data_IF_615381014583
#
_entry.id   IF_615381014583
#
_cell.length_a   1.000
_cell.length_b   1.000
_cell.length_c   1.000
_cell.angle_alpha   90.00
_cell.angle_beta   90.00
_cell.angle_gamma   90.00
#
_symmetry.space_group_name_H-M   'P 1'
#
loop_
_entity.id
_entity.type
_entity.pdbx_description
1 polymer ?
#
# COMPACT_ATOMS: atom_id res chain seq x y z
N UNK A 1 1.21 14.59 -9.70
CA UNK A 1 1.54 13.48 -9.44
C UNK A 1 2.27 13.37 -8.34
N UNK A 2 2.13 13.21 -7.21
CA UNK A 2 3.04 12.96 -5.83
C UNK A 2 1.99 11.42 -5.36
N UNK A 3 2.73 10.71 -5.40
CA UNK A 3 2.11 8.83 -4.67
C UNK A 3 3.09 8.88 -3.39
N UNK A 4 2.57 8.64 -2.21
CA UNK A 4 2.83 8.15 -1.15
C UNK A 4 3.19 6.39 -0.81
N UNK A 5 4.21 6.38 -0.35
CA UNK A 5 4.65 4.83 0.10
C UNK A 5 4.98 4.54 1.00
N UNK A 6 4.34 2.91 1.63
CA UNK A 6 4.39 2.90 2.79
C UNK A 6 4.37 0.99 2.85
N UNK A 7 4.99 0.18 3.68
CA UNK A 7 4.85 -0.94 4.27
C UNK A 7 5.19 -1.49 5.40
N UNK A 8 4.63 -2.05 5.90
CA UNK A 8 5.41 -3.27 6.84
C UNK A 8 5.04 -2.68 8.67
N UNK A 9 3.83 -1.77 8.94
CA UNK A 9 3.27 -1.02 9.63
C UNK A 9 2.92 -1.74 10.61
N UNK A 10 2.89 -2.87 10.84
CA UNK A 10 2.96 -4.03 11.58
C UNK A 10 1.65 -3.09 13.21
N UNK A 11 1.35 -2.95 12.98
CA UNK A 11 -0.09 -2.71 14.32
C UNK A 11 0.44 -1.33 15.19
N UNK A 12 1.42 -0.87 13.92
CA UNK A 12 2.02 0.72 14.94
C UNK A 12 1.56 1.54 14.52
N UNK A 13 0.68 2.01 15.38
CA UNK A 13 -0.65 2.83 15.31
C UNK A 13 0.02 4.34 15.42
N UNK A 14 0.98 4.74 16.30
CA UNK A 14 1.67 5.59 16.46
C UNK A 14 2.47 6.22 15.07
N UNK A 15 3.22 5.01 14.59
CA UNK A 15 3.95 5.48 13.58
C UNK A 15 3.14 5.50 12.22
N UNK A 16 1.81 4.97 11.74
CA UNK A 16 0.79 5.07 10.54
C UNK A 16 0.58 6.94 11.06
N UNK A 17 -0.46 6.88 12.13
CA UNK A 17 -0.78 8.50 12.27
C UNK A 17 0.23 9.66 12.01
N UNK A 18 1.33 9.10 11.91
CA UNK A 18 2.54 10.38 11.98
C UNK A 18 2.87 9.93 10.52
N UNK A 19 2.74 9.01 10.03
CA UNK A 19 3.13 8.95 8.11
C UNK A 19 1.65 9.96 7.47
N UNK A 20 0.62 9.35 8.10
CA UNK A 20 -0.50 9.92 7.69
C UNK A 20 -0.35 12.04 7.58
N UNK A 21 -0.20 12.05 8.85
CA UNK A 21 0.28 13.64 9.05
C UNK A 21 1.06 14.14 7.75
N UNK A 22 2.63 13.18 7.23
CA UNK A 22 3.35 14.24 6.67
C UNK A 22 2.33 13.13 5.00
N UNK A 23 2.04 12.86 5.00
CA UNK A 23 1.20 12.70 2.98
C UNK A 23 0.34 13.38 3.31
N UNK A 24 -0.41 13.74 4.60
CA UNK A 24 -1.94 15.06 3.98
C UNK A 24 -0.88 16.58 3.65
N UNK A 25 0.39 16.56 5.00
CA UNK A 25 0.58 18.03 4.62
C UNK A 25 1.47 17.87 3.23
N UNK A 26 2.33 16.97 2.52
CA UNK A 26 2.64 16.82 1.07
C UNK A 26 1.18 16.84 0.14
N UNK A 27 0.10 16.80 0.53
CA UNK A 27 -0.43 16.61 -0.85
C UNK A 27 -0.54 15.20 -1.39
N UNK A 28 -0.60 14.48 -1.39
CA UNK A 28 -0.24 12.92 -2.00
C UNK A 28 -1.60 12.89 -2.77
N UNK A 29 -1.65 12.48 -3.93
CA UNK A 29 -2.88 12.33 -4.95
C UNK A 29 -3.19 10.83 -4.43
N UNK A 30 -2.51 9.66 -4.64
CA UNK A 30 -2.74 8.56 -3.71
C UNK A 30 -1.56 8.02 -2.84
N UNK A 31 -1.87 6.96 -1.59
CA UNK A 31 -1.09 6.16 -1.03
C UNK A 31 -1.02 4.89 -1.44
N UNK A 32 0.15 4.43 -1.67
CA UNK A 32 0.55 2.98 -2.08
C UNK A 32 0.56 2.23 -0.68
N UNK A 33 0.38 0.91 0.14
CA UNK A 33 0.66 0.60 0.69
C UNK A 33 1.02 -1.29 0.20
N UNK A 34 2.28 -1.52 0.53
CA UNK A 34 3.11 -2.63 0.07
C UNK A 34 3.01 -3.81 1.09
N UNK A 35 1.98 -4.02 2.20
CA UNK A 35 1.78 -5.24 2.67
C UNK A 35 2.16 -5.20 4.08
N UNK A 36 1.86 -6.28 4.95
CA UNK A 36 2.24 -6.12 6.49
C UNK A 36 1.60 -4.59 7.03
N UNK A 37 -0.24 -4.75 7.09
CA UNK A 37 -0.69 -3.88 7.74
C UNK A 37 -0.30 -4.30 8.83
N UNK A 38 -1.65 -5.72 9.27
CA UNK A 38 -1.61 -6.97 10.31
C UNK A 38 -3.13 -6.67 10.95
N UNK A 39 -3.54 -6.61 11.89
CA UNK A 39 -4.36 -6.29 12.35
C UNK A 39 -5.41 -5.69 11.63
N UNK A 40 -7.01 -5.35 11.58
CA UNK A 40 -8.07 -4.64 10.86
C UNK A 40 -8.71 -3.62 11.64
N UNK A 41 -7.95 -3.65 12.82
CA UNK A 41 -8.14 -2.27 13.42
C UNK A 41 -7.33 -0.88 12.96
N UNK A 42 -5.83 -1.58 12.67
CA UNK A 42 -4.89 -0.27 12.07
C UNK A 42 -5.73 0.61 11.18
N UNK A 43 -6.85 -0.01 10.24
CA UNK A 43 -7.81 1.06 9.01
C UNK A 43 -7.72 2.28 10.45
N UNK A 44 -8.00 2.58 11.56
CA UNK A 44 -8.47 3.81 12.09
C UNK A 44 -7.37 4.38 12.14
N UNK A 45 -6.57 3.70 12.17
CA UNK A 45 -5.01 5.64 12.29
C UNK A 45 -4.71 6.03 11.03
N UNK A 46 -5.36 5.18 9.38
CA UNK A 46 -5.29 5.36 8.51
C UNK A 46 -6.64 6.31 7.66
N UNK A 47 -7.70 6.44 8.84
CA UNK A 47 -8.92 7.12 8.77
C UNK A 47 -8.82 9.28 7.96
N UNK A 48 -7.64 9.36 9.34
CA UNK A 48 -7.63 11.06 8.52
C UNK A 48 -6.73 10.88 7.43
N UNK A 49 -6.37 10.07 6.58
CA UNK A 49 -5.83 9.95 5.26
C UNK A 49 -7.15 10.91 4.45
N UNK A 50 -6.04 11.93 3.80
CA UNK A 50 -7.17 12.72 2.63
C UNK A 50 -7.05 12.19 1.26
N UNK A 51 -5.94 11.12 1.20
CA UNK A 51 -5.92 10.62 -0.42
C UNK A 51 -6.57 9.30 -0.54
N UNK A 52 -7.01 8.98 -1.49
CA UNK A 52 -7.07 7.54 -1.46
C UNK A 52 -6.12 6.09 -1.16
N UNK A 53 -6.35 5.27 -0.88
CA UNK A 53 -5.03 3.99 -0.54
C UNK A 53 -5.40 3.02 -1.18
N UNK A 54 -4.17 2.27 -2.31
CA UNK A 54 -4.32 1.10 -2.83
C UNK A 54 -3.17 0.15 -1.57
N UNK A 55 -3.78 -1.08 -1.66
CA UNK A 55 -2.77 -1.87 -0.57
C UNK A 55 -3.10 -3.11 -0.99
N UNK A 56 -2.00 -4.07 -1.03
CA UNK A 56 -1.42 -5.55 -1.31
C UNK A 56 -1.61 -5.91 0.17
N UNK A 57 -2.13 -7.05 0.48
CA UNK A 57 -1.72 -7.86 1.42
C UNK A 57 -0.19 -8.64 1.20
N UNK A 58 0.32 -8.50 2.83
CA UNK A 58 1.72 -9.18 2.73
C UNK A 58 1.49 -10.37 3.30
N UNK A 59 2.83 -10.94 3.96
CA UNK A 59 2.76 -12.43 4.79
C UNK A 59 1.83 -12.53 5.46
N UNK A 60 2.07 -11.48 6.71
CA UNK A 60 1.47 -11.77 8.08
C UNK A 60 0.01 -10.98 8.44
N UNK A 61 -0.66 -10.47 7.47
CA UNK A 61 -1.83 -10.25 7.35
C UNK A 61 -3.33 -11.26 7.25
N UNK A 62 -3.12 -11.67 8.36
CA UNK A 62 -4.10 -13.27 8.59
C UNK A 62 -5.66 -13.00 8.54
N UNK A 63 -6.40 -11.79 8.50
CA UNK A 63 -7.73 -11.50 8.66
C UNK A 63 -8.10 -10.97 7.04
N UNK A 64 -7.34 -11.04 6.29
CA UNK A 64 -7.60 -10.73 4.77
C UNK A 64 -9.05 -10.14 4.40
N UNK A 65 -10.15 -10.85 5.09
CA UNK A 65 -11.63 -10.31 4.96
C UNK A 65 -11.83 -9.30 5.47
N UNK A 66 -11.55 -9.52 6.87
CA UNK A 66 -11.78 -8.28 8.23
C UNK A 66 -10.96 -7.10 7.36
N UNK A 67 -9.77 -7.14 7.59
CA UNK A 67 -8.61 -6.15 6.49
C UNK A 67 -9.47 -5.41 5.24
N UNK A 68 -10.12 -5.83 4.47
CA UNK A 68 -10.30 -5.51 3.25
C UNK A 68 -12.33 -4.67 3.37
N UNK A 69 -13.04 -5.78 4.43
CA UNK A 69 -14.24 -4.66 4.71
C UNK A 69 -13.76 -3.50 5.66
N UNK A 70 -13.03 -3.43 6.82
CA UNK A 70 -13.00 -2.40 7.48
C UNK A 70 -11.98 -1.06 6.87
N UNK A 71 -11.12 -1.32 5.68
CA UNK A 71 -10.54 -0.83 5.05
C UNK A 71 -11.50 0.60 3.83
N UNK A 72 -12.58 -0.42 3.52
CA UNK A 72 -13.15 0.07 2.61
C UNK A 72 -14.62 0.90 3.22
N UNK A 73 -14.89 0.45 4.60
CA UNK A 73 -16.34 0.52 5.07
C UNK A 73 -15.22 2.16 5.59
N UNK A 74 -14.22 1.92 6.87
CA UNK A 74 -13.84 3.54 7.03
C UNK A 74 -13.29 4.24 5.80
N UNK A 75 -13.73 3.97 4.25
CA UNK A 75 -13.55 4.96 3.05
C UNK A 75 -12.03 5.61 3.24
N UNK A 76 -10.86 4.73 3.78
CA UNK A 76 -9.80 4.25 3.58
C UNK A 76 -9.00 4.39 1.84
N UNK A 77 -9.62 3.24 1.69
CA UNK A 77 -8.88 1.73 0.42
C UNK A 77 -9.08 0.78 0.35
N UNK A 78 -8.46 0.80 -0.91
CA UNK A 78 -9.33 -0.88 -1.27
C UNK A 78 -7.76 -1.94 -0.99
N UNK A 79 -7.73 -2.79 -0.83
CA UNK A 79 -6.75 -4.32 -0.62
C UNK A 79 -7.12 -5.40 -1.83
N UNK A 80 -5.99 -5.52 -2.21
CA UNK A 80 -5.75 -6.63 -2.96
C UNK A 80 -4.74 -7.60 -2.60
N UNK A 81 -4.87 -9.05 -3.33
CA UNK A 81 -4.05 -9.99 -3.26
C UNK A 81 -2.83 -9.53 -3.77
N UNK A 82 -1.58 -9.99 -3.58
CA UNK A 82 -0.09 -9.96 -4.41
C UNK A 82 0.29 -10.86 -5.08
N UNK A 83 0.72 -10.32 -6.24
CA UNK A 83 0.69 -8.87 -6.73
C UNK A 83 -0.15 -8.37 -6.99
N UNK A 84 -0.43 -7.15 -7.40
CA UNK A 84 -1.54 -6.26 -7.74
C UNK A 84 -0.91 -5.15 -8.65
N UNK A 85 -1.68 -5.42 -10.45
CA UNK A 85 -1.23 -4.38 -11.16
C UNK A 85 -1.82 -3.43 -11.47
N UNK A 86 -2.27 -1.67 -11.30
CA UNK A 86 -3.18 -0.96 -11.63
C UNK A 86 -2.56 -0.02 -12.60
N UNK A 87 -3.07 1.41 -13.41
CA UNK A 87 -3.19 2.31 -13.81
C UNK A 87 -3.50 3.22 -12.44
N UNK A 88 -2.53 4.57 -12.89
CA UNK A 88 -3.05 5.66 -12.01
C UNK A 88 -2.44 6.78 -12.91
N UNK A 89 -3.11 7.97 -13.10
CA UNK A 89 -2.46 8.89 -14.18
C UNK A 89 -1.15 8.70 -14.95
N UNK A 90 -2.43 7.90 -15.96
CA UNK A 90 -1.03 7.05 -17.32
C UNK A 90 0.11 6.33 -17.31
N UNK A 91 0.26 6.04 -15.83
CA UNK A 91 1.32 5.24 -15.53
C UNK A 91 0.80 3.81 -14.79
N UNK A 92 1.83 2.68 -15.30
CA UNK A 92 1.39 1.27 -14.86
C UNK A 92 2.36 1.09 -13.69
N UNK A 93 1.38 0.76 -12.29
CA UNK A 93 2.10 0.29 -11.12
C UNK A 93 1.98 -0.85 -11.18
N UNK A 94 2.95 -1.46 -10.70
CA UNK A 94 2.83 -2.94 -10.19
C UNK A 94 3.16 -3.00 -8.36
N UNK A 95 2.73 -3.31 -7.51
CA UNK A 95 2.85 -3.70 -6.10
C UNK A 95 3.24 -5.12 -5.69
N UNK A 96 4.00 -5.19 -4.80
CA UNK A 96 4.30 -6.69 -4.25
C UNK A 96 5.02 -6.51 -2.95
N UNK A 97 4.32 -7.45 -1.80
CA UNK A 97 4.80 -7.73 -0.71
C UNK A 97 6.10 -8.71 -1.04
N UNK A 98 6.67 -9.68 -2.33
CA UNK A 98 7.51 -10.31 -2.54
C UNK A 98 9.02 -9.93 -2.72
N UNK A 99 10.00 -9.82 -1.78
CA UNK A 99 11.11 -9.22 -2.60
C UNK A 99 12.18 -9.69 -4.05
N UNK A 100 11.25 -11.48 -4.11
CA UNK A 100 12.33 -12.30 -5.23
C UNK A 100 11.53 -12.03 -6.56
N UNK A 101 10.18 -11.27 -6.51
CA UNK A 101 9.82 -11.02 -8.20
C UNK A 101 10.06 -9.39 -8.54
N UNK A 102 10.30 -8.75 -7.75
CA UNK A 102 10.89 -7.33 -7.66
C UNK A 102 12.02 -7.31 -9.46
N UNK A 103 12.80 -8.07 -9.31
CA UNK A 103 14.00 -7.87 -10.38
C UNK A 103 12.76 -8.62 -11.65
N UNK A 104 12.59 -9.60 -11.65
CA UNK A 104 11.55 -10.35 -12.84
C UNK A 104 11.25 -9.31 -13.01
N UNK A 105 10.42 -8.43 -12.48
CA UNK A 105 8.84 -7.82 -12.64
C UNK A 105 9.77 -6.58 -13.59
N UNK A 106 11.08 -5.78 -12.71
CA UNK A 106 11.62 -4.84 -13.44
C UNK A 106 12.43 -5.14 -15.17
N UNK A 107 12.22 -6.38 -15.16
CA UNK A 107 13.33 -6.97 -16.50
C UNK A 107 12.11 -7.09 -17.41
N UNK A 108 10.73 -6.60 -17.34
CA UNK A 108 10.13 -6.77 -18.21
C UNK A 108 9.92 -5.49 -18.81
N UNK A 109 10.46 -5.32 -19.56
CA UNK A 109 10.28 -4.02 -21.07
C UNK A 109 8.83 -4.01 -21.67
N UNK A 110 8.20 -3.78 -20.65
CA UNK A 110 6.28 -3.05 -21.30
C UNK A 110 6.84 -1.49 -21.36
N UNK A 111 6.68 -0.53 -22.19
CA UNK A 111 6.64 0.72 -22.22
C UNK A 111 6.04 1.85 -20.83
N UNK A 112 6.69 2.01 -20.26
CA UNK A 112 6.43 3.25 -19.27
C UNK A 112 5.63 2.48 -18.11
N UNK A 113 6.67 1.41 -17.46
CA UNK A 113 5.98 0.92 -16.47
C UNK A 113 7.37 1.87 -15.59
N UNK A 114 6.93 2.67 -14.91
CA UNK A 114 7.48 3.14 -13.39
C UNK A 114 7.05 2.10 -12.39
N UNK A 115 8.51 1.25 -12.70
CA UNK A 115 8.13 -0.17 -11.78
C UNK A 115 8.92 0.11 -10.16
N UNK A 116 7.73 0.34 -9.22
CA UNK A 116 8.09 0.71 -8.14
C UNK A 116 7.40 -0.47 -7.24
N UNK A 117 8.81 -0.82 -6.69
CA UNK A 117 8.88 -2.42 -5.59
C UNK A 117 8.81 -1.94 -4.49
N UNK A 118 8.09 -2.09 -3.49
CA UNK A 118 7.89 -1.66 -2.40
C UNK A 118 8.16 -2.56 -1.76
N UNK A 119 9.39 -2.75 -0.78
CA UNK A 119 9.76 -3.98 -0.03
C UNK A 119 9.19 -3.69 0.88
N UNK A 120 8.20 -5.20 1.71
CA UNK A 120 8.08 -5.03 2.80
C UNK A 120 8.68 -5.76 3.76
N UNK A 121 8.84 -6.57 3.75
CA UNK A 121 9.54 -8.08 4.53
C UNK A 121 11.23 -7.86 3.99
N UNK A 122 11.50 -7.63 5.26
CA UNK A 122 12.73 -7.56 5.80
C UNK A 122 13.77 -7.24 6.79
N UNK A 123 12.42 -7.94 8.16
CA UNK A 123 12.89 -7.61 9.56
C UNK A 123 11.98 -8.89 9.96
#
# INVERSE_FOLDING_TARGET
MKVGIIADTHDNLIAISKAVEIFNEESIELLIHAGDFVAPFTSQSFKELKAPMIGVFGNNDGDKLLLKALYKENGVGELYEDPYEFEFATKKFVVTHKPLIVKPLAARRVGIIDLLLIKGDLH
#
